data_IF_583136078313
#
_entry.id   IF_583136078313
#
_cell.length_a   1.000
_cell.length_b   1.000
_cell.length_c   1.000
_cell.angle_alpha   90.00
_cell.angle_beta   90.00
_cell.angle_gamma   90.00
#
_symmetry.space_group_name_H-M   'P 1'
#
loop_
_entity.id
_entity.type
_entity.pdbx_description
1 polymer ?
#
# COMPACT_ATOMS: atom_id res chain seq x y z
N UNK A 1 -6.83 -5.82 -14.41
CA UNK A 1 -7.22 -4.60 -15.06
C UNK A 1 -8.48 -4.41 -15.04
N UNK A 2 -9.30 -5.51 -14.84
CA UNK A 2 -10.55 -5.28 -14.88
C UNK A 2 -11.27 -4.92 -12.60
N UNK A 3 -10.72 -5.96 -12.21
CA UNK A 3 -11.19 -5.88 -10.72
C UNK A 3 -10.79 -4.50 -10.20
N UNK A 4 -9.52 -3.64 -10.11
CA UNK A 4 -9.06 -2.81 -9.70
C UNK A 4 -9.02 -1.53 -9.95
N UNK A 5 -10.36 -1.01 -10.96
CA UNK A 5 -9.97 0.02 -11.58
C UNK A 5 -9.74 1.78 -10.68
N UNK A 6 -10.35 1.51 -9.48
CA UNK A 6 -10.31 2.89 -8.41
C UNK A 6 -8.51 3.00 -8.04
N UNK A 7 -7.77 1.67 -8.21
CA UNK A 7 -6.29 1.57 -7.57
C UNK A 7 -5.66 2.72 -8.56
N UNK A 8 -5.72 2.66 -9.84
CA UNK A 8 -4.84 3.66 -10.77
C UNK A 8 -5.34 5.15 -10.14
N UNK A 9 -6.41 5.49 -10.27
CA UNK A 9 -6.64 6.67 -9.81
C UNK A 9 -6.30 7.08 -8.33
N UNK A 10 -6.55 6.01 -7.49
CA UNK A 10 -6.19 6.44 -5.89
C UNK A 10 -4.32 6.40 -5.77
N UNK A 11 -3.58 5.29 -6.62
CA UNK A 11 -2.26 5.89 -7.07
C UNK A 11 -1.71 7.22 -7.60
N UNK A 12 -2.07 7.12 -8.55
CA UNK A 12 -2.42 8.61 -9.78
C UNK A 12 -2.16 10.05 -8.45
N UNK A 13 -3.94 10.01 -8.42
CA UNK A 13 -4.35 11.37 -8.04
C UNK A 13 -4.01 11.58 -6.39
N UNK A 14 -4.69 10.33 -5.98
CA UNK A 14 -4.85 10.45 -4.10
C UNK A 14 -3.26 10.35 -3.38
N UNK A 15 -2.70 9.60 -3.62
CA UNK A 15 -1.55 9.02 -3.05
C UNK A 15 -0.26 10.38 -3.63
N UNK A 16 -0.77 10.84 -4.75
CA UNK A 16 0.06 11.75 -5.25
C UNK A 16 0.01 13.31 -4.51
N UNK A 17 -1.17 13.58 -4.00
CA UNK A 17 -1.59 14.77 -2.98
C UNK A 17 -1.25 14.14 -1.86
N UNK A 18 -1.51 13.07 -0.80
CA UNK A 18 -1.36 12.61 0.47
C UNK A 18 -1.30 11.24 0.83
N UNK A 19 -0.30 10.86 1.59
CA UNK A 19 -0.43 9.33 2.04
C UNK A 19 -0.91 9.48 3.77
N UNK A 20 -1.54 10.47 4.18
CA UNK A 20 -2.26 10.68 5.59
C UNK A 20 -3.90 10.14 5.75
N UNK A 21 -3.94 9.27 5.87
CA UNK A 21 -5.32 9.03 6.03
C UNK A 21 -6.34 9.86 6.16
N UNK A 22 -6.39 10.70 7.18
CA UNK A 22 -7.10 11.48 7.56
C UNK A 22 -7.75 12.57 6.77
N UNK A 23 -6.34 12.95 5.72
CA UNK A 23 -6.40 13.84 4.89
C UNK A 23 -7.41 13.42 3.61
N UNK A 24 -6.61 12.07 3.63
CA UNK A 24 -7.42 11.07 2.43
C UNK A 24 -8.87 10.87 2.26
N UNK A 25 -9.38 10.88 4.01
CA UNK A 25 -10.82 10.10 3.67
C UNK A 25 -11.78 11.76 3.35
N UNK A 26 -11.03 12.44 4.26
CA UNK A 26 -11.69 14.52 4.33
C UNK A 26 -11.87 14.56 2.68
N UNK A 27 -10.98 14.65 1.78
CA UNK A 27 -10.99 14.99 0.50
C UNK A 27 -11.37 13.91 -0.78
N UNK A 28 -11.16 12.87 -0.73
CA UNK A 28 -11.43 12.10 -1.50
C UNK A 28 -12.33 10.91 -1.68
N UNK A 29 -12.37 9.73 -0.11
CA UNK A 29 -13.53 8.77 0.19
C UNK A 29 -15.00 8.96 -0.24
N UNK A 30 -15.53 9.92 -0.29
CA UNK A 30 -17.02 10.77 -0.26
C UNK A 30 -17.01 10.37 -1.69
N UNK A 31 -16.00 11.04 -2.56
CA UNK A 31 -16.34 11.62 -3.69
C UNK A 31 -16.19 9.90 -4.60
N UNK A 32 -15.28 9.24 -4.28
CA UNK A 32 -14.66 7.49 -4.70
C UNK A 32 -15.97 7.01 -4.38
N UNK A 33 -16.60 7.26 -3.24
CA UNK A 33 -18.20 6.33 -2.34
C UNK A 33 -19.64 6.22 -3.60
N UNK A 34 -19.42 7.96 -3.94
CA UNK A 34 -20.17 8.29 -4.62
C UNK A 34 -20.21 8.24 -6.13
N UNK A 35 -19.33 8.46 -6.52
CA UNK A 35 -18.83 8.61 -7.86
C UNK A 35 -19.87 7.06 -9.02
N UNK A 36 -19.83 7.56 -9.96
CA UNK A 36 -21.37 6.83 -10.42
C UNK A 36 -20.43 5.50 -11.34
N UNK A 37 -19.51 6.01 -11.90
CA UNK A 37 -18.76 5.22 -12.96
C UNK A 37 -18.07 4.13 -12.02
N UNK A 38 -17.23 4.40 -10.94
CA UNK A 38 -17.10 3.02 -10.10
C UNK A 38 -18.29 2.39 -9.60
N UNK A 39 -19.33 2.99 -9.18
CA UNK A 39 -20.62 2.12 -8.84
C UNK A 39 -21.21 1.73 -10.25
N UNK A 40 -21.08 1.93 -11.20
CA UNK A 40 -21.36 1.02 -12.30
C UNK A 40 -20.80 -0.08 -12.57
N UNK A 41 -18.91 -0.04 -12.47
CA UNK A 41 -18.36 -1.24 -13.05
C UNK A 41 -18.42 -1.89 -11.47
N UNK A 42 -18.75 -1.64 -10.36
CA UNK A 42 -18.98 -2.37 -9.39
C UNK A 42 -19.83 -3.65 -9.25
N UNK A 43 -21.04 -3.16 -10.41
CA UNK A 43 -22.56 -3.75 -9.99
C UNK A 43 -22.60 -4.33 -11.65
N UNK A 44 -21.43 -4.05 -12.34
CA UNK A 44 -22.13 -4.50 -13.88
C UNK A 44 -20.76 -5.37 -14.25
N UNK A 45 -19.59 -5.23 -13.59
CA UNK A 45 -18.33 -5.81 -14.14
C UNK A 45 -16.97 -6.21 -12.87
N UNK A 46 -18.06 -6.63 -12.18
CA UNK A 46 -17.03 -7.49 -11.30
C UNK A 46 -16.16 -6.52 -10.71
N UNK A 47 -15.84 -4.92 -10.87
CA UNK A 47 -14.95 -4.74 -10.20
C UNK A 47 -14.93 -4.64 -8.27
N UNK A 48 -14.05 -4.22 -7.93
CA UNK A 48 -14.21 -3.85 -6.35
C UNK A 48 -14.67 -2.35 -6.31
N UNK A 49 -14.89 -2.13 -5.15
CA UNK A 49 -16.25 -0.53 -4.46
C UNK A 49 -15.06 0.05 -4.92
N UNK A 50 -15.31 1.53 -5.76
CA UNK A 50 -14.35 2.59 -5.71
C UNK A 50 -13.32 3.23 -4.75
N UNK A 51 -14.15 2.62 -3.21
CA UNK A 51 -13.49 2.64 -2.42
C UNK A 51 -12.71 1.85 -1.35
N UNK A 52 -12.28 0.79 -2.42
CA UNK A 52 -11.83 -0.55 -1.65
C UNK A 52 -10.36 -0.15 -1.48
N UNK A 53 -9.46 0.50 -2.77
CA UNK A 53 -7.97 0.68 -2.19
C UNK A 53 -7.88 1.38 -1.15
N UNK A 54 -8.19 2.35 -0.72
CA UNK A 54 -8.48 3.50 0.40
C UNK A 54 -8.55 2.68 2.19
N UNK A 55 -9.67 1.60 2.24
CA UNK A 55 -9.36 0.72 3.24
C UNK A 55 -8.26 -0.25 3.17
N UNK A 56 -8.20 -0.64 1.98
CA UNK A 56 -6.08 -0.79 1.66
C UNK A 56 -5.49 -0.05 2.32
N UNK A 57 -5.25 1.11 1.96
CA UNK A 57 -4.20 2.00 2.76
C UNK A 57 -4.50 2.38 3.99
N UNK A 58 -5.74 2.43 4.55
CA UNK A 58 -6.10 2.65 6.13
C UNK A 58 -5.45 1.24 6.68
N UNK A 59 -5.85 -0.05 6.43
CA UNK A 59 -5.42 -1.33 7.08
C UNK A 59 -3.41 -0.82 6.82
N UNK A 60 -3.03 -0.60 6.17
CA UNK A 60 -1.48 -0.30 6.25
C UNK A 60 -1.08 0.60 7.16
N UNK A 61 -2.07 1.78 7.36
CA UNK A 61 -1.93 2.94 8.15
C UNK A 61 -1.47 2.62 9.57
N UNK A 62 -2.25 1.84 9.68
CA UNK A 62 -2.26 1.55 11.13
C UNK A 62 -1.31 0.50 11.38
N UNK A 63 -0.28 -0.21 10.42
CA UNK A 63 0.98 -0.75 10.59
C UNK A 63 2.19 0.29 10.83
N UNK A 64 1.72 1.55 9.57
CA UNK A 64 2.97 2.43 10.01
C UNK A 64 2.87 3.40 11.25
N UNK A 65 2.19 3.39 11.73
CA UNK A 65 1.96 3.93 13.06
C UNK A 65 3.42 3.56 14.25
N UNK A 66 3.43 2.29 13.62
CA UNK A 66 4.24 1.59 14.84
C UNK A 66 5.53 1.13 14.12
N UNK A 67 5.76 1.64 13.17
CA UNK A 67 7.08 1.60 12.35
C UNK A 67 7.33 3.03 12.04
N UNK A 68 8.82 3.16 11.77
CA UNK A 68 9.85 4.31 12.49
C UNK A 68 9.90 4.62 10.58
N UNK A 69 10.54 2.95 9.88
CA UNK A 69 10.69 2.99 8.86
C UNK A 69 9.84 1.69 7.89
N UNK A 70 9.65 1.73 6.19
CA UNK A 70 9.54 0.56 6.07
C UNK A 70 10.44 0.81 4.58
N UNK A 71 11.17 -0.28 4.05
CA UNK A 71 12.22 -0.35 3.04
C UNK A 71 11.69 -1.60 2.00
N UNK A 72 11.32 -0.85 0.88
CA UNK A 72 10.90 -2.04 -0.30
C UNK A 72 12.22 -2.55 -0.99
N UNK A 73 12.49 -4.08 -1.36
CA UNK A 73 14.07 -4.38 -1.76
C UNK A 73 13.60 -4.62 -3.06
N UNK A 74 14.20 -4.08 -4.07
CA UNK A 74 13.65 -4.47 -5.78
C UNK A 74 12.09 -3.77 -6.24
N UNK A 75 11.54 -3.14 -5.35
CA UNK A 75 10.82 -2.11 -5.80
C UNK A 75 11.09 -1.44 -6.70
N UNK A 76 10.25 -0.76 -7.37
CA UNK A 76 9.88 0.65 -8.64
C UNK A 76 9.96 1.79 -7.57
N UNK A 77 11.01 2.60 -7.89
CA UNK A 77 11.20 3.51 -7.00
C UNK A 77 10.54 4.24 -6.94
N UNK A 78 10.00 5.17 -8.11
CA UNK A 78 8.97 5.94 -8.34
C UNK A 78 8.02 5.37 -7.26
N UNK A 79 7.17 4.38 -7.41
CA UNK A 79 6.10 3.44 -7.20
C UNK A 79 6.69 3.69 -5.20
N UNK A 80 7.56 3.59 -4.61
CA UNK A 80 7.90 2.99 -3.37
C UNK A 80 8.01 4.46 -2.68
N UNK A 81 8.36 5.14 -3.25
CA UNK A 81 8.45 6.90 -3.67
C UNK A 81 6.87 7.30 -2.96
N UNK A 82 5.88 6.74 -4.01
CA UNK A 82 4.72 7.26 -3.55
C UNK A 82 4.03 7.16 -2.61
N UNK A 83 4.00 5.95 -2.09
CA UNK A 83 3.85 5.06 -1.09
C UNK A 83 4.21 5.63 0.01
N UNK A 84 5.15 6.64 0.28
CA UNK A 84 6.12 7.04 1.85
C UNK A 84 7.37 6.33 2.20
N UNK A 85 7.78 5.08 1.48
CA UNK A 85 8.32 4.19 1.63
C UNK A 85 10.04 4.78 1.00
N UNK A 86 10.65 3.58 1.54
CA UNK A 86 12.38 4.35 0.98
C UNK A 86 12.56 2.88 -0.35
N UNK A 87 13.05 2.32 -1.44
CA UNK A 87 13.73 1.46 -2.33
C UNK A 87 14.87 0.96 -2.30
N UNK A 88 15.57 0.01 -1.56
CA UNK A 88 16.51 -0.48 -1.61
C UNK A 88 16.77 -1.80 -3.11
N UNK A 89 17.73 -2.06 -3.89
CA UNK A 89 18.39 -2.60 -4.62
C UNK A 89 18.57 -3.88 -4.15
N UNK A 90 19.36 -4.38 -3.15
CA UNK A 90 20.08 -5.34 -2.41
C UNK A 90 19.11 -5.60 -0.46
N UNK A 91 19.00 -6.65 -0.42
CA UNK A 91 18.80 -7.11 1.11
C UNK A 91 20.04 -5.83 2.21
N UNK A 92 21.15 -6.10 1.39
CA UNK A 92 22.38 -5.64 2.25
C UNK A 92 22.13 -3.83 2.31
N UNK A 93 21.78 -3.18 1.45
CA UNK A 93 21.33 -1.97 1.34
C UNK A 93 20.20 -1.73 2.45
N UNK A 94 19.14 -2.32 2.21
CA UNK A 94 18.29 -2.41 3.23
C UNK A 94 18.46 -2.10 4.76
N UNK A 95 19.40 -3.19 5.01
CA UNK A 95 19.94 -3.47 6.25
C UNK A 95 20.91 -2.38 6.83
N UNK A 96 21.30 -2.03 5.41
CA UNK A 96 22.25 -0.63 6.09
C UNK A 96 21.41 1.05 6.07
N UNK A 97 20.52 0.95 5.10
CA UNK A 97 19.54 1.64 5.53
C UNK A 97 18.92 1.90 6.66
N UNK A 98 18.30 0.43 7.09
CA UNK A 98 17.70 0.56 8.48
C UNK A 98 18.54 0.80 9.51
N UNK A 99 19.78 0.78 10.03
CA UNK A 99 21.13 1.41 10.58
C UNK A 99 20.55 2.12 11.27
N UNK A 100 20.31 3.22 9.94
CA UNK A 100 20.60 4.65 10.44
C UNK A 100 19.21 4.88 10.91
N UNK A 101 17.91 4.17 11.23
CA UNK A 101 17.21 4.44 11.65
C UNK A 101 17.21 3.21 13.40
N UNK A 102 17.23 2.70 13.62
CA UNK A 102 17.36 1.53 14.64
C UNK A 102 18.73 1.47 15.05
N UNK A 103 19.54 2.10 14.72
CA UNK A 103 21.30 1.45 15.11
C UNK A 103 21.91 0.63 14.75
N UNK A 104 23.37 0.70 14.70
CA UNK A 104 24.16 -0.47 14.44
C UNK A 104 23.73 -1.84 14.31
N UNK A 105 23.68 -2.14 16.13
CA UNK A 105 23.10 -3.61 16.04
C UNK A 105 21.89 -3.69 16.85
N UNK A 106 21.08 -3.89 16.00
CA UNK A 106 19.54 -3.96 15.98
C UNK A 106 19.18 -5.33 15.67
N UNK A 107 18.21 -5.82 16.64
CA UNK A 107 17.63 -7.30 16.81
C UNK A 107 17.06 -7.65 15.54
N UNK A 108 16.66 -8.81 15.27
CA UNK A 108 16.42 -9.34 13.83
C UNK A 108 15.49 -9.61 13.71
N UNK A 109 13.94 -9.70 13.89
CA UNK A 109 12.96 -11.01 13.22
C UNK A 109 13.19 -10.78 12.04
N UNK A 110 12.78 -12.00 11.37
CA UNK A 110 12.61 -12.80 9.88
C UNK A 110 11.32 -13.28 9.93
N UNK A 111 10.33 -13.09 9.29
CA UNK A 111 9.07 -13.98 9.10
C UNK A 111 9.59 -14.70 7.89
N UNK A 112 9.27 -15.88 8.34
CA UNK A 112 9.34 -16.92 6.95
C UNK A 112 7.87 -17.71 6.77
N UNK A 113 6.84 -16.80 5.60
CA UNK A 113 5.97 -17.52 5.53
C UNK A 113 5.55 -17.80 3.77
N UNK A 114 4.95 -19.04 3.35
CA UNK A 114 4.75 -19.06 2.30
C UNK A 114 3.70 -17.81 1.50
N UNK A 115 3.41 -17.12 0.35
CA UNK A 115 3.51 -16.15 -0.02
C UNK A 115 1.40 -15.88 -0.05
N UNK A 116 1.08 -17.08 -0.33
CA UNK A 116 -0.19 -17.41 -0.19
C UNK A 116 -0.68 -19.04 0.49
N UNK A 117 -1.66 -19.75 1.21
CA UNK A 117 -1.70 -21.02 1.84
C UNK A 117 -2.28 -20.94 0.82
N UNK A 118 -1.83 -22.34 0.13
CA UNK A 118 -2.47 -23.05 -1.19
C UNK A 118 -2.39 -24.32 -0.72
N UNK A 119 -4.37 -24.69 -0.18
CA UNK A 119 -4.26 -25.99 0.18
C UNK A 119 -5.11 -26.79 -0.83
N UNK A 120 -4.82 -27.92 -0.93
CA UNK A 120 -5.48 -28.90 -2.06
C UNK A 120 -6.51 -29.22 -0.82
N UNK A 121 -7.91 -29.29 -1.78
CA UNK A 121 -9.10 -29.97 -0.74
C UNK A 121 -9.53 -31.38 -1.38
N UNK A 122 -9.23 -32.02 -0.19
CA UNK A 122 -9.69 -33.80 -0.43
C UNK A 122 -10.68 -33.96 -0.54
#
# INVERSE_FOLDING_TARGET
PVHHPSYIDFFEEVLADSTDPEVIEAKYEKRYAEDEWYRHLYRTSYAYHGVHPFYMWYWTAHALEHLSQVIIVGGERRAVQRLGFRAATTMNDALEMASETVGRQPTLTHVHNPPLLMADVV
#
